data_IF_767316052515
#
_entry.id   IF_767316052515
#
_cell.length_a   1.000
_cell.length_b   1.000
_cell.length_c   1.000
_cell.angle_alpha   90.00
_cell.angle_beta   90.00
_cell.angle_gamma   90.00
#
_symmetry.space_group_name_H-M   'P 1'
#
loop_
_entity.id
_entity.type
_entity.pdbx_description
1 polymer ?
#
# COMPACT_ATOMS: atom_id res chain seq x y z
N UNK A 1 8.83 -19.29 11.41
CA UNK A 1 8.68 -18.15 11.86
C UNK A 1 9.64 -16.71 11.24
N UNK A 2 11.02 -17.54 11.54
CA UNK A 2 12.02 -16.12 11.08
C UNK A 2 11.79 -15.62 9.73
N UNK A 3 11.60 -16.78 9.02
CA UNK A 3 11.20 -16.05 7.19
C UNK A 3 10.04 -15.49 7.00
N UNK A 4 9.08 -16.17 7.67
CA UNK A 4 7.64 -15.13 7.52
C UNK A 4 7.86 -13.55 8.02
N UNK A 5 8.80 -13.20 9.15
CA UNK A 5 8.89 -11.69 9.75
C UNK A 5 10.17 -11.32 9.00
N UNK A 6 11.08 -12.23 8.66
CA UNK A 6 11.38 -10.77 7.34
C UNK A 6 10.73 -10.70 5.98
N UNK A 7 10.10 -11.65 5.68
CA UNK A 7 9.10 -11.41 4.31
C UNK A 7 8.13 -9.95 4.75
N UNK A 8 7.38 -9.81 6.31
CA UNK A 8 7.13 -8.58 6.73
C UNK A 8 7.22 -7.68 6.94
N UNK A 9 8.78 -7.52 7.55
CA UNK A 9 9.71 -6.73 7.04
C UNK A 9 10.14 -6.32 6.38
N UNK A 10 10.20 -6.79 4.87
CA UNK A 10 10.34 -6.40 3.58
C UNK A 10 8.79 -6.12 3.11
N UNK A 11 7.86 -6.40 3.33
CA UNK A 11 6.57 -5.57 2.61
C UNK A 11 6.66 -3.95 3.81
N UNK A 12 6.88 -4.20 4.94
CA UNK A 12 7.22 -2.93 5.52
C UNK A 12 8.17 -2.06 4.73
N UNK A 13 8.96 -2.01 4.95
CA UNK A 13 10.27 -1.29 3.80
C UNK A 13 9.46 -0.84 2.44
N UNK A 14 8.29 -1.91 1.36
CA UNK A 14 8.21 -1.37 0.02
C UNK A 14 6.94 -0.51 0.00
N UNK A 15 5.99 -1.29 1.55
CA UNK A 15 4.94 -0.11 1.85
C UNK A 15 5.41 1.53 1.74
N UNK A 16 6.68 2.07 3.14
CA UNK A 16 6.99 3.38 2.77
C UNK A 16 7.26 3.61 1.67
N UNK A 17 7.65 2.80 0.77
CA UNK A 17 8.51 3.83 -0.77
C UNK A 17 6.89 3.68 -1.61
N UNK A 18 6.13 2.45 -1.75
CA UNK A 18 4.57 3.09 -2.22
C UNK A 18 4.09 4.27 -1.79
N UNK A 19 4.15 4.28 -0.02
CA UNK A 19 3.45 5.28 0.47
C UNK A 19 4.11 6.83 -0.14
N UNK A 20 5.36 6.79 0.14
CA UNK A 20 5.93 8.27 -0.50
C UNK A 20 5.71 8.51 -2.24
N UNK A 21 5.73 7.46 -2.78
CA UNK A 21 5.66 7.76 -4.30
C UNK A 21 3.87 8.30 -4.75
N UNK A 22 2.99 7.60 -3.94
CA UNK A 22 1.68 7.76 -4.57
C UNK A 22 1.26 8.99 -3.67
N UNK A 23 1.93 9.00 -2.43
CA UNK A 23 1.77 10.75 -1.38
C UNK A 23 2.06 11.88 -2.17
N UNK A 24 2.91 11.64 -2.49
CA UNK A 24 4.16 12.89 -3.91
C UNK A 24 2.78 13.02 -4.76
N UNK A 25 2.58 11.94 -5.48
CA UNK A 25 1.02 12.32 -6.34
C UNK A 25 0.01 12.75 -5.96
N UNK A 26 -0.47 12.56 -5.26
CA UNK A 26 -1.31 13.35 -4.43
C UNK A 26 -1.32 14.66 -4.15
N UNK A 27 -0.16 15.11 -3.47
CA UNK A 27 0.34 16.44 -3.41
C UNK A 27 0.09 17.01 -4.47
N UNK A 28 0.95 16.76 -6.07
CA UNK A 28 1.27 17.32 -7.40
C UNK A 28 -0.61 17.58 -7.90
N UNK A 29 -1.95 16.86 -7.26
CA UNK A 29 -3.01 16.94 -7.75
C UNK A 29 -3.87 17.67 -6.84
N UNK A 30 -3.46 17.72 -5.72
CA UNK A 30 -3.45 18.40 -3.77
C UNK A 30 -3.38 20.04 -5.01
N UNK A 31 -2.11 20.46 -5.13
CA UNK A 31 -1.75 21.99 -5.95
C UNK A 31 -2.30 22.30 -7.27
N UNK A 32 -3.03 21.05 -7.70
CA UNK A 32 -4.00 22.07 -9.08
C UNK A 32 -5.30 21.96 -8.21
N UNK A 33 -6.00 21.29 -7.52
CA UNK A 33 -7.36 21.55 -7.06
C UNK A 33 -7.53 22.06 -6.14
N UNK A 34 -6.43 22.27 -4.83
CA UNK A 34 -6.86 22.81 -3.40
C UNK A 34 -6.52 24.44 -3.26
N UNK A 35 -6.67 25.08 -4.29
CA UNK A 35 -6.27 26.69 -4.27
C UNK A 35 -4.77 27.19 -3.03
N UNK A 36 -3.87 26.19 -3.31
CA UNK A 36 -2.83 26.61 -2.63
C UNK A 36 -3.21 26.51 -0.62
N UNK A 37 -4.43 25.80 -0.55
CA UNK A 37 -4.36 25.32 0.69
C UNK A 37 -3.89 24.33 1.34
N UNK A 38 -2.60 24.59 1.92
CA UNK A 38 -1.64 23.29 2.32
C UNK A 38 -2.22 22.16 3.35
N UNK A 39 -3.29 22.54 3.45
CA UNK A 39 -3.91 21.29 4.58
C UNK A 39 -4.30 20.30 3.75
N UNK A 40 -5.37 21.33 2.52
CA UNK A 40 -5.97 20.26 1.43
C UNK A 40 -5.13 19.99 0.75
N UNK A 41 -4.10 20.58 0.08
CA UNK A 41 -2.24 19.51 -0.82
C UNK A 41 -2.29 18.58 0.12
N UNK A 42 -2.60 18.36 1.80
CA UNK A 42 -1.64 17.39 2.16
C UNK A 42 -2.68 15.98 2.34
N UNK A 43 -4.09 16.52 2.43
CA UNK A 43 -4.96 15.61 2.77
C UNK A 43 -5.65 15.05 1.00
N UNK A 44 -5.04 15.46 0.05
CA UNK A 44 -5.51 15.14 -1.39
C UNK A 44 -4.14 14.13 -1.68
N UNK A 45 -2.62 14.17 -0.83
CA UNK A 45 -2.02 12.89 -0.98
C UNK A 45 -2.33 11.77 0.24
N UNK A 46 -3.10 12.29 1.04
CA UNK A 46 -3.56 11.35 1.82
C UNK A 46 -4.99 10.40 1.00
N UNK A 47 -5.61 11.23 0.44
CA UNK A 47 -6.61 10.18 -0.28
C UNK A 47 -6.45 9.81 -1.05
N UNK A 48 -4.60 9.32 -2.13
CA UNK A 48 -4.47 8.84 -3.49
C UNK A 48 -3.98 7.66 -2.67
N UNK A 49 -3.61 7.53 -1.77
CA UNK A 49 -2.70 6.56 -1.26
C UNK A 49 -3.88 5.71 -0.56
N UNK A 50 -5.28 6.41 0.23
CA UNK A 50 -6.05 5.51 0.58
C UNK A 50 -6.57 4.74 -0.56
N UNK A 51 -7.18 5.28 -1.67
CA UNK A 51 -7.54 5.07 -3.12
C UNK A 51 -6.65 3.74 -3.72
N UNK A 52 -5.06 3.92 -3.62
CA UNK A 52 -4.80 3.16 -3.99
C UNK A 52 -4.83 1.88 -2.90
N UNK A 53 -4.74 1.38 -1.50
CA UNK A 53 -4.78 0.98 -0.75
C UNK A 53 -5.86 0.12 -0.72
N UNK A 54 -7.45 0.74 -0.92
CA UNK A 54 -8.91 0.24 -1.50
C UNK A 54 -8.54 -1.06 -2.91
N UNK A 55 -7.33 -0.54 -3.48
CA UNK A 55 -8.06 -1.05 -4.68
C UNK A 55 -6.49 -2.16 -4.52
N UNK A 56 -5.86 -2.32 -3.82
CA UNK A 56 -5.58 -3.77 -3.41
C UNK A 56 -5.77 -4.55 -2.79
N UNK A 57 -6.99 -3.96 -1.83
CA UNK A 57 -7.50 -4.65 -1.11
C UNK A 57 -8.66 -5.39 -1.50
N UNK A 58 -9.38 -4.81 -2.86
CA UNK A 58 -10.53 -5.37 -3.28
C UNK A 58 -9.51 -6.03 -4.53
N UNK A 59 -8.21 -5.96 -4.81
CA UNK A 59 -7.85 -7.26 -5.65
C UNK A 59 -7.40 -8.92 -4.89
N UNK A 60 -6.87 -8.52 -3.52
CA UNK A 60 -7.11 -9.71 -3.08
C UNK A 60 -8.43 -10.07 -2.77
N UNK A 61 -9.42 -9.35 -2.75
CA UNK A 61 -11.05 -9.85 -2.09
C UNK A 61 -11.36 -10.85 -3.02
N UNK A 62 -10.79 -10.14 -4.30
CA UNK A 62 -10.93 -11.04 -5.68
C UNK A 62 -10.68 -12.10 -5.77
N UNK A 63 -9.52 -12.60 -5.58
CA UNK A 63 -8.12 -13.60 -5.46
C UNK A 63 -8.85 -14.74 -4.19
N UNK A 64 -9.49 -14.20 -3.33
CA UNK A 64 -9.82 -15.03 -2.48
C UNK A 64 -10.83 -15.98 -2.59
N UNK A 65 -12.18 -15.23 -3.68
CA UNK A 65 -13.47 -15.31 -4.42
C UNK A 65 -12.83 -16.48 -5.56
N UNK A 66 -11.20 -16.45 -5.95
CA UNK A 66 -10.79 -17.79 -7.18
C UNK A 66 -9.53 -18.42 -6.74
N UNK A 67 -10.03 -19.25 -5.96
CA UNK A 67 -8.50 -19.76 -5.37
C UNK A 67 -7.54 -20.09 -6.29
N UNK A 68 -8.02 -20.21 -7.36
CA UNK A 68 -6.68 -20.26 -8.70
C UNK A 68 -6.19 -19.39 -8.55
N UNK A 69 -5.84 -18.06 -8.35
CA UNK A 69 -5.61 -17.23 -8.33
C UNK A 69 -4.57 -16.98 -6.99
N UNK A 70 -4.53 -18.04 -6.53
CA UNK A 70 -3.75 -17.81 -5.04
C UNK A 70 -2.56 -19.23 -5.00
N UNK A 71 -2.40 -19.97 -6.54
CA UNK A 71 -1.45 -20.25 -6.56
C UNK A 71 -0.04 -19.87 -6.90
N UNK A 72 1.17 -20.16 -7.22
CA UNK A 72 2.59 -19.84 -7.03
C UNK A 72 2.59 -19.49 -8.95
N UNK A 73 2.61 -18.28 -8.53
CA UNK A 73 3.50 -17.15 -9.80
C UNK A 73 4.13 -18.13 -11.20
N UNK A 74 3.96 -17.65 -12.48
CA UNK A 74 4.99 -18.44 -13.28
C UNK A 74 6.61 -18.44 -13.09
N UNK A 75 6.54 -17.16 -12.43
CA UNK A 75 8.00 -16.57 -11.75
C UNK A 75 8.62 -16.60 -10.71
N UNK A 76 7.99 -18.08 -10.49
CA UNK A 76 7.84 -18.15 -8.74
C UNK A 76 9.51 -18.18 -8.50
N UNK A 77 10.46 -18.27 -9.20
CA UNK A 77 11.58 -18.49 -8.26
C UNK A 77 12.44 -17.16 -8.25
N UNK A 78 11.93 -15.99 -8.98
CA UNK A 78 12.30 -14.49 -9.35
C UNK A 78 11.68 -14.11 -7.57
N UNK A 79 10.62 -15.01 -7.71
CA UNK A 79 9.75 -14.05 -6.57
C UNK A 79 10.24 -14.58 -5.32
N UNK A 80 10.94 -15.50 -4.88
CA UNK A 80 11.35 -16.29 -3.77
C UNK A 80 12.49 -16.16 -3.48
N UNK A 81 13.63 -15.04 -4.43
CA UNK A 81 15.06 -14.08 -4.21
C UNK A 81 13.82 -12.93 -2.89
N UNK A 82 12.84 -12.24 -2.76
CA UNK A 82 12.37 -11.07 -2.54
C UNK A 82 11.42 -12.01 -1.07
N UNK A 83 10.78 -12.80 -1.39
CA UNK A 83 9.79 -13.21 -0.65
C UNK A 83 9.68 -15.02 -0.28
N UNK A 84 10.04 -15.39 1.00
CA UNK A 84 10.49 -16.76 1.26
C UNK A 84 9.41 -17.50 0.97
N UNK A 85 8.37 -16.97 1.90
CA UNK A 85 7.31 -17.49 2.61
C UNK A 85 6.04 -17.01 1.67
N UNK A 86 5.93 -15.78 2.06
CA UNK A 86 4.44 -14.78 1.25
C UNK A 86 4.60 -15.14 0.06
N UNK A 87 2.82 -15.56 -1.01
CA UNK A 87 2.55 -15.37 -1.96
C UNK A 87 2.23 -13.88 -1.86
N UNK A 88 2.11 -13.45 -3.55
CA UNK A 88 1.83 -11.94 -3.80
C UNK A 88 0.89 -11.48 -3.24
N UNK A 89 -0.63 -12.24 -3.37
CA UNK A 89 -1.58 -11.65 -2.57
C UNK A 89 -1.38 -11.11 -0.99
N UNK A 90 -0.80 -12.24 -0.60
CA UNK A 90 -0.76 -11.86 1.09
C UNK A 90 0.11 -10.73 1.24
N UNK A 91 1.74 -10.09 0.15
CA UNK A 91 2.12 -8.94 -0.34
C UNK A 91 1.40 -8.22 -0.22
N UNK A 92 0.87 -8.04 -1.05
CA UNK A 92 -0.47 -6.93 -1.62
C UNK A 92 -1.72 -6.91 -0.17
N UNK A 93 -2.00 -7.41 0.42
CA UNK A 93 -2.93 -7.50 1.41
C UNK A 93 -1.94 -6.83 2.41
N UNK A 94 -0.42 -7.46 2.60
CA UNK A 94 -0.07 -6.52 4.13
C UNK A 94 -0.03 -4.91 3.87
N UNK A 95 0.88 -4.92 2.19
CA UNK A 95 1.48 -3.62 2.07
C UNK A 95 0.31 -2.72 2.18
N UNK A 96 -1.11 -3.11 1.74
CA UNK A 96 -2.25 -2.47 1.61
C UNK A 96 -2.90 -2.54 3.02
N UNK A 97 -2.75 -3.05 3.84
CA UNK A 97 -3.09 -3.09 5.39
C UNK A 97 -2.01 -1.43 5.97
N UNK A 98 -0.77 -1.42 5.43
CA UNK A 98 0.10 -1.23 6.05
C UNK A 98 -0.20 0.51 5.46
N UNK A 99 -0.29 0.64 4.26
CA UNK A 99 -0.48 1.96 3.66
C UNK A 99 -1.56 2.41 4.36
N UNK A 100 -2.61 1.77 4.39
CA UNK A 100 -3.97 2.23 5.02
C UNK A 100 -3.62 2.85 6.20
N UNK A 101 -3.26 1.92 7.47
CA UNK A 101 -2.89 2.38 8.74
C UNK A 101 -1.75 4.07 8.35
N UNK A 102 -0.90 3.98 7.61
CA UNK A 102 -0.15 4.96 7.73
C UNK A 102 -0.42 6.52 7.57
N UNK A 103 -1.69 6.05 5.82
CA UNK A 103 -2.11 7.14 5.59
C UNK A 103 -3.69 7.78 6.53
N UNK A 104 -4.45 7.02 7.16
CA UNK A 104 -5.00 7.47 7.99
C UNK A 104 -4.67 8.16 9.32
N UNK A 105 -3.22 7.72 9.93
CA UNK A 105 -2.63 8.22 10.85
C UNK A 105 -2.44 9.56 10.16
N UNK A 106 -1.45 9.50 9.32
CA UNK A 106 -0.87 11.15 8.53
C UNK A 106 -2.30 12.26 8.67
N UNK A 107 -3.40 11.81 7.93
CA UNK A 107 -4.81 12.21 7.83
C UNK A 107 -5.12 12.33 9.25
N UNK A 108 -5.26 12.19 10.28
CA UNK A 108 -5.63 12.12 11.98
C UNK A 108 -4.76 13.18 12.36
N UNK A 109 -3.44 13.28 11.44
CA UNK A 109 -2.40 14.35 12.50
C UNK A 109 -2.53 15.53 11.63
N UNK A 110 -3.03 15.96 10.40
CA UNK A 110 -3.27 17.01 9.55
C UNK A 110 -4.80 17.44 10.31
N UNK A 111 -5.84 16.73 10.41
CA UNK A 111 -7.00 17.18 11.02
C UNK A 111 -6.99 17.93 12.57
N UNK A 112 -5.95 16.58 12.74
CA UNK A 112 -6.55 17.25 14.87
C UNK A 112 -5.42 18.22 14.90
N UNK A 113 -4.70 18.82 14.26
CA UNK A 113 -3.59 19.81 14.67
C UNK A 113 -3.64 21.45 13.62
#
# INVERSE_FOLDING_TARGET
>A
MKEYLKDIVFCFKVSIYIFAIFFGIGIVIGILLANFNFRDILLWGCRIVQYLSILGMIICALAFTKTELLRPLNYNEEWRKYFRKLNLFWVILIISLIITILSYCLESLIIFK
#
